data_IF_172100104081
#
_entry.id   IF_172100104081
#
_cell.length_a   1.000
_cell.length_b   1.000
_cell.length_c   1.000
_cell.angle_alpha   90.00
_cell.angle_beta   90.00
_cell.angle_gamma   90.00
#
_symmetry.space_group_name_H-M   'P 1'
#
loop_
_entity.id
_entity.type
_entity.pdbx_description
1 polymer ?
#
# COMPACT_ATOMS: atom_id res chain seq x y z
N UNK A 1 34.09 -9.65 33.69
CA UNK A 1 34.87 -11.19 33.41
C UNK A 1 33.80 -12.21 32.39
N UNK A 2 32.65 -12.48 33.51
CA UNK A 2 31.78 -13.35 32.92
C UNK A 2 30.96 -12.67 31.68
N UNK A 3 30.67 -11.25 31.04
CA UNK A 3 30.20 -10.62 30.30
C UNK A 3 31.16 -10.89 28.60
N UNK A 4 32.13 -10.70 29.34
CA UNK A 4 33.18 -11.45 28.25
C UNK A 4 33.15 -13.20 27.98
N UNK A 5 33.33 -13.51 28.48
CA UNK A 5 33.25 -15.36 28.56
C UNK A 5 31.37 -15.72 27.63
N UNK A 6 30.65 -15.34 27.98
CA UNK A 6 29.08 -15.26 26.93
C UNK A 6 29.50 -14.61 25.78
N UNK A 7 30.25 -13.54 26.00
CA UNK A 7 30.53 -13.35 24.41
C UNK A 7 31.42 -13.79 23.38
N UNK A 8 32.42 -15.03 23.87
CA UNK A 8 33.30 -15.97 23.58
C UNK A 8 32.12 -16.97 22.44
N UNK A 9 31.61 -17.23 23.62
CA UNK A 9 30.29 -18.51 23.30
C UNK A 9 29.69 -18.26 22.09
N UNK A 10 29.27 -16.68 22.00
CA UNK A 10 28.75 -16.58 20.53
C UNK A 10 29.26 -16.45 19.73
N UNK A 11 30.80 -16.39 19.70
CA UNK A 11 31.32 -15.69 18.39
C UNK A 11 31.39 -16.83 17.44
N UNK A 12 31.17 -18.23 17.67
CA UNK A 12 31.14 -19.36 16.80
C UNK A 12 29.22 -18.90 16.29
N UNK A 13 28.74 -18.24 16.73
CA UNK A 13 27.19 -18.27 16.41
C UNK A 13 27.12 -17.22 15.38
N UNK A 14 27.27 -16.05 15.66
CA UNK A 14 27.10 -14.38 15.57
C UNK A 14 28.67 -13.83 15.27
N UNK A 15 29.03 -14.03 13.84
CA UNK A 15 30.32 -13.18 13.51
C UNK A 15 30.36 -11.69 13.74
N UNK A 16 30.97 -11.45 14.81
CA UNK A 16 31.20 -9.98 15.21
C UNK A 16 31.95 -9.19 13.94
N UNK A 17 31.61 -7.69 14.06
CA UNK A 17 32.61 -6.92 13.34
C UNK A 17 34.45 -6.82 13.67
N UNK A 18 35.03 -7.42 12.95
CA UNK A 18 36.75 -7.91 13.38
C UNK A 18 37.58 -6.62 13.40
N UNK A 19 37.34 -5.21 13.15
CA UNK A 19 37.77 -4.13 12.97
C UNK A 19 38.03 -4.32 11.32
N UNK A 20 37.76 -4.83 10.68
CA UNK A 20 38.40 -4.62 9.00
C UNK A 20 36.87 -4.92 8.44
N UNK A 21 36.80 -4.21 7.11
CA UNK A 21 36.19 -4.28 5.85
C UNK A 21 36.58 -5.34 5.31
N UNK A 22 36.39 -6.50 5.97
CA UNK A 22 36.15 -7.46 5.02
C UNK A 22 35.01 -7.83 4.25
N UNK A 23 34.97 -8.63 3.23
CA UNK A 23 33.87 -8.91 2.55
C UNK A 23 32.38 -9.35 3.17
N UNK A 24 31.99 -10.07 4.36
CA UNK A 24 30.84 -9.91 4.54
C UNK A 24 30.21 -8.43 5.64
N UNK A 25 31.38 -8.07 6.06
CA UNK A 25 30.94 -6.47 6.68
C UNK A 25 30.78 -5.71 5.52
N UNK A 26 31.36 -5.57 4.28
CA UNK A 26 31.24 -4.74 3.29
C UNK A 26 29.31 -4.87 3.09
N UNK A 27 29.37 -6.11 2.94
CA UNK A 27 28.08 -6.76 2.03
C UNK A 27 27.13 -6.35 3.57
N UNK A 28 26.76 -6.56 4.48
CA UNK A 28 26.30 -5.81 5.55
C UNK A 28 25.87 -4.49 5.56
N UNK A 29 27.41 -3.90 5.23
CA UNK A 29 27.00 -2.38 5.14
C UNK A 29 25.95 -2.03 4.14
N UNK A 30 26.11 -2.32 2.99
CA UNK A 30 25.42 -1.99 1.94
C UNK A 30 24.31 -2.34 2.22
N UNK A 31 23.52 -3.78 2.85
CA UNK A 31 22.46 -3.97 3.07
C UNK A 31 21.65 -3.02 4.28
N UNK A 32 22.21 -2.87 5.11
CA UNK A 32 22.02 -1.98 5.90
C UNK A 32 21.54 -0.27 5.43
N UNK A 33 22.84 0.20 4.71
CA UNK A 33 22.59 1.18 4.14
C UNK A 33 21.03 1.72 3.17
N UNK A 34 20.92 0.36 2.06
CA UNK A 34 19.75 0.06 1.12
C UNK A 34 18.94 -0.12 2.56
N UNK A 35 18.46 -0.63 3.12
CA UNK A 35 17.10 -1.45 3.32
C UNK A 35 16.39 0.35 4.57
N UNK A 36 17.69 1.04 5.21
CA UNK A 36 17.43 2.37 5.77
C UNK A 36 16.80 3.59 4.38
N UNK A 37 17.58 3.12 3.41
CA UNK A 37 16.92 4.32 1.93
C UNK A 37 15.55 4.19 1.88
N UNK A 38 15.84 2.63 1.77
CA UNK A 38 14.31 1.86 1.16
C UNK A 38 13.10 2.47 2.24
N UNK A 39 13.21 2.17 3.35
CA UNK A 39 12.09 2.48 4.43
C UNK A 39 12.16 3.66 4.74
N UNK A 40 12.86 4.96 4.71
CA UNK A 40 13.04 6.19 4.68
C UNK A 40 12.18 6.52 3.15
N UNK A 41 12.25 6.14 2.52
CA UNK A 41 11.66 6.72 0.45
C UNK A 41 10.41 6.28 0.81
N UNK A 42 9.65 4.99 1.39
CA UNK A 42 9.15 4.67 1.43
C UNK A 42 7.72 5.65 2.31
N UNK A 43 8.56 5.64 3.50
CA UNK A 43 7.61 6.40 4.70
C UNK A 43 7.34 7.91 4.02
N UNK A 44 8.45 8.61 3.41
CA UNK A 44 8.01 9.93 2.49
C UNK A 44 6.80 9.49 1.47
N UNK A 45 6.89 8.62 0.93
CA UNK A 45 5.92 8.03 -0.15
C UNK A 45 4.94 8.24 0.36
N UNK A 46 4.52 7.22 1.63
CA UNK A 46 3.53 7.27 2.54
C UNK A 46 2.27 8.40 2.47
N UNK A 47 3.27 9.38 3.44
CA UNK A 47 3.56 10.69 3.82
C UNK A 47 2.55 11.57 2.79
N UNK A 48 3.31 11.57 1.59
CA UNK A 48 3.27 12.19 0.56
C UNK A 48 1.87 11.89 -0.35
N UNK A 49 1.57 10.52 -0.06
CA UNK A 49 0.55 9.83 -1.12
C UNK A 49 -0.59 9.82 -0.67
N UNK A 50 -0.96 9.42 0.92
CA UNK A 50 -2.11 9.31 1.70
C UNK A 50 -2.76 10.71 1.99
N UNK A 51 -4.12 11.02 1.80
CA UNK A 51 -4.78 12.00 1.82
C UNK A 51 -5.33 11.75 3.40
N UNK A 52 -5.66 10.45 3.42
CA UNK A 52 -6.46 10.11 4.88
C UNK A 52 -5.65 9.10 5.39
N UNK A 53 -5.44 9.46 6.89
CA UNK A 53 -4.36 8.23 7.32
C UNK A 53 -5.02 7.63 8.50
N UNK A 54 -6.23 6.71 7.85
CA UNK A 54 -7.25 6.23 8.40
C UNK A 54 -7.31 4.52 7.73
N UNK A 55 -7.66 3.84 8.25
CA UNK A 55 -7.89 2.35 8.13
C UNK A 55 -6.64 1.77 7.93
N UNK A 56 -6.90 0.50 7.94
CA UNK A 56 -5.98 -1.03 8.45
C UNK A 56 -4.67 -1.38 7.13
N UNK A 57 -4.67 -0.80 6.15
CA UNK A 57 -3.49 -0.75 5.27
C UNK A 57 -2.60 0.39 5.53
N UNK A 58 -3.20 1.54 5.42
CA UNK A 58 -2.16 2.41 6.41
C UNK A 58 -1.54 2.40 7.12
N UNK A 59 -1.91 2.12 8.28
CA UNK A 59 -1.71 1.31 9.63
C UNK A 59 -0.45 0.24 9.48
N UNK A 60 -1.07 -0.41 9.02
CA UNK A 60 0.20 -1.74 8.83
C UNK A 60 1.40 -1.00 7.94
N UNK A 61 0.83 -0.64 6.98
CA UNK A 61 2.54 -0.49 5.71
C UNK A 61 3.18 0.38 6.47
N UNK A 62 2.52 1.32 7.62
CA UNK A 62 3.45 2.31 8.41
C UNK A 62 3.81 1.86 9.61
N UNK A 63 3.61 1.29 10.14
CA UNK A 63 4.36 0.58 10.72
C UNK A 63 5.20 -0.53 10.50
N UNK A 64 5.15 -1.33 9.68
CA UNK A 64 5.96 -2.19 8.93
C UNK A 64 6.95 -1.67 8.43
N UNK A 65 6.87 -0.67 7.70
CA UNK A 65 8.19 0.39 7.14
C UNK A 65 8.78 1.01 8.16
N UNK A 66 8.40 1.63 9.24
CA UNK A 66 8.94 2.16 10.18
C UNK A 66 9.78 1.29 11.17
N UNK A 67 8.94 -0.07 11.03
CA UNK A 67 9.65 -1.29 12.12
C UNK A 67 11.40 -1.53 11.31
N UNK A 68 11.61 -1.52 10.10
CA UNK A 68 12.70 -1.53 9.40
C UNK A 68 13.62 -0.93 9.96
N UNK A 69 13.36 0.51 10.38
CA UNK A 69 14.26 1.18 10.73
C UNK A 69 14.96 0.90 12.31
N UNK A 70 14.31 1.26 13.15
CA UNK A 70 14.74 0.43 14.90
C UNK A 70 15.78 -1.23 14.22
N UNK A 71 14.94 -1.60 13.29
CA UNK A 71 15.44 -3.24 13.23
C UNK A 71 16.48 -3.25 12.59
N UNK A 72 17.15 -2.23 11.61
CA UNK A 72 18.35 -1.97 10.94
C UNK A 72 19.60 -1.46 12.17
N UNK A 73 18.90 -0.47 12.33
CA UNK A 73 19.51 0.20 13.64
C UNK A 73 20.44 -0.78 14.86
N UNK A 74 19.03 -1.32 15.11
CA UNK A 74 19.87 -2.44 16.34
C UNK A 74 20.69 -3.33 15.78
N UNK A 75 20.32 -3.92 14.62
CA UNK A 75 21.13 -4.76 13.82
C UNK A 75 22.85 -4.53 13.93
N UNK A 76 23.00 -3.17 13.52
CA UNK A 76 23.93 -2.22 13.06
C UNK A 76 25.09 -2.10 14.55
N UNK A 77 24.24 -1.68 16.01
CA UNK A 77 24.96 -1.75 17.13
C UNK A 77 25.19 -2.97 17.34
N UNK A 78 24.45 -4.27 17.27
CA UNK A 78 24.67 -5.37 17.51
C UNK A 78 25.99 -6.16 16.70
N UNK A 79 26.22 -5.65 15.44
CA UNK A 79 27.43 -6.28 14.87
C UNK A 79 28.22 -5.56 14.57
N UNK A 80 28.33 -3.85 14.76
CA UNK A 80 29.06 -3.02 14.76
C UNK A 80 30.04 -2.95 16.22
N UNK A 81 29.34 -3.21 17.26
CA UNK A 81 29.29 -2.84 18.47
C UNK A 81 29.48 -1.82 18.57
N UNK A 82 28.39 -1.04 18.35
CA UNK A 82 28.80 0.91 18.33
C UNK A 82 28.44 1.37 19.95
N UNK A 83 27.45 0.89 20.55
CA UNK A 83 27.06 0.78 22.05
C UNK A 83 26.74 0.52 22.87
N UNK A 84 26.10 0.07 23.71
CA UNK A 84 25.38 -1.10 24.85
C UNK A 84 24.99 -2.04 23.23
N UNK A 85 25.43 -3.48 23.68
CA UNK A 85 24.64 -4.38 23.14
C UNK A 85 22.84 -4.41 23.73
N UNK A 86 22.46 -4.17 25.21
CA UNK A 86 21.13 -3.75 25.26
C UNK A 86 20.66 -2.84 24.01
N UNK A 87 20.93 -1.74 24.06
CA UNK A 87 20.91 -0.93 23.19
C UNK A 87 20.20 -0.90 21.95
N UNK A 88 21.10 -2.28 21.28
CA UNK A 88 20.55 -3.04 19.92
C UNK A 88 19.86 -3.57 19.76
N UNK A 89 19.68 -4.78 21.07
CA UNK A 89 18.22 -5.55 21.15
C UNK A 89 17.01 -5.16 21.48
N UNK A 90 16.94 -4.24 21.86
CA UNK A 90 15.99 -3.33 22.11
C UNK A 90 15.36 -2.73 21.03
N UNK A 91 16.20 -2.56 20.43
CA UNK A 91 16.11 -1.96 19.00
C UNK A 91 15.04 -3.27 17.79
N UNK A 92 15.79 -4.05 18.11
CA UNK A 92 15.70 -5.21 17.10
C UNK A 92 14.41 -5.64 18.05
N UNK A 93 14.00 -5.82 19.09
CA UNK A 93 12.99 -6.49 19.48
C UNK A 93 11.90 -5.57 19.60
N UNK A 94 11.44 -4.41 19.28
CA UNK A 94 10.55 -3.54 18.60
C UNK A 94 10.49 -3.66 17.00
N UNK A 95 11.70 -3.41 16.44
CA UNK A 95 11.71 -3.16 15.19
C UNK A 95 11.05 -4.86 14.38
N UNK A 96 11.86 -5.70 14.72
CA UNK A 96 11.17 -6.80 14.08
C UNK A 96 10.25 -7.35 13.92
N UNK A 97 9.17 -7.19 15.14
CA UNK A 97 7.66 -8.01 15.01
C UNK A 97 7.19 -6.92 14.66
N UNK A 98 7.07 -5.24 14.38
CA UNK A 98 6.56 -4.16 13.86
C UNK A 98 6.38 -4.24 12.25
N UNK A 99 8.00 -4.63 11.38
CA UNK A 99 8.43 -5.37 10.34
C UNK A 99 7.83 -6.42 9.87
N UNK A 100 7.51 -7.61 10.61
CA UNK A 100 7.42 -8.88 10.28
C UNK A 100 6.16 -9.27 10.18
N UNK A 101 4.82 -8.35 11.47
CA UNK A 101 3.96 -8.78 11.00
C UNK A 101 2.79 -7.69 10.83
N UNK A 102 3.48 -6.68 11.00
CA UNK A 102 3.24 -5.05 9.30
C UNK A 102 2.84 -5.39 8.32
N UNK A 103 3.78 -6.41 7.77
CA UNK A 103 4.40 -6.92 6.21
C UNK A 103 3.11 -8.12 6.44
N UNK A 104 2.81 -8.90 7.14
CA UNK A 104 1.46 -9.60 6.88
C UNK A 104 0.38 -9.22 7.12
N UNK A 105 0.21 -8.08 7.54
CA UNK A 105 -1.24 -7.30 7.96
C UNK A 105 -1.37 -6.48 6.41
N UNK A 106 0.01 -6.00 6.15
CA UNK A 106 -0.40 -5.03 4.58
C UNK A 106 -1.13 -6.37 3.70
N UNK A 107 -0.32 -7.43 3.48
CA UNK A 107 -0.66 -8.84 2.51
C UNK A 107 -2.19 -8.87 2.65
N UNK A 108 -2.73 -9.09 4.04
CA UNK A 108 -4.06 -8.94 4.79
C UNK A 108 -5.19 -7.93 4.24
N UNK A 109 -4.51 -6.95 4.62
CA UNK A 109 -5.41 -5.53 4.19
C UNK A 109 -5.84 -5.45 2.42
N UNK A 110 -4.45 -6.51 1.85
CA UNK A 110 -4.78 -6.24 0.25
C UNK A 110 -5.77 -7.73 -0.11
N UNK A 111 -6.21 -8.64 0.49
CA UNK A 111 -6.72 -10.00 0.26
C UNK A 111 -8.19 -9.31 0.87
N UNK A 112 -8.09 -8.44 1.89
CA UNK A 112 -9.66 -8.57 2.11
C UNK A 112 -10.30 -7.36 0.90
N UNK A 113 -9.50 -6.72 0.45
CA UNK A 113 -10.32 -5.75 -0.73
C UNK A 113 -10.39 -6.59 -1.65
N UNK A 114 -9.78 -7.62 -2.51
CA UNK A 114 -9.98 -8.90 -3.43
C UNK A 114 -10.48 -9.87 -3.28
N UNK A 115 -10.80 -10.33 -1.86
CA UNK A 115 -12.19 -11.41 -1.78
C UNK A 115 -13.43 -10.54 -1.12
N UNK A 116 -13.00 -9.57 -0.49
CA UNK A 116 -14.71 -8.88 0.10
C UNK A 116 -15.40 -9.78 0.91
N UNK A 117 -16.51 -9.55 1.27
CA UNK A 117 -17.22 -10.10 2.52
C UNK A 117 -17.80 -11.60 1.79
N UNK A 118 -17.91 -11.71 0.60
CA UNK A 118 -18.46 -13.11 0.63
C UNK A 118 -17.78 -14.05 1.24
N UNK A 119 -15.94 -14.51 1.42
CA UNK A 119 -15.25 -14.57 2.30
C UNK A 119 -14.85 -14.57 3.43
N UNK A 120 -15.87 -13.74 4.07
CA UNK A 120 -15.63 -13.10 5.25
C UNK A 120 -14.94 -14.09 6.90
N UNK A 121 -15.39 -15.41 6.22
CA UNK A 121 -14.84 -16.93 7.32
C UNK A 121 -13.39 -17.04 6.78
N UNK A 122 -12.81 -17.19 5.61
CA UNK A 122 -11.48 -17.40 4.91
C UNK A 122 -10.41 -15.95 5.77
N UNK A 123 -11.31 -14.95 5.90
CA UNK A 123 -10.59 -13.93 6.00
C UNK A 123 -10.46 -13.59 7.33
N UNK A 124 -10.82 -13.91 7.92
CA UNK A 124 -11.38 -13.78 9.71
C UNK A 124 -10.03 -15.29 10.29
N UNK A 125 -9.66 -16.25 9.53
CA UNK A 125 -9.08 -17.10 9.95
C UNK A 125 -8.06 -17.12 9.46
N UNK A 126 -7.57 -16.54 8.33
CA UNK A 126 -6.65 -15.46 7.86
C UNK A 126 -5.65 -14.74 8.68
N UNK A 127 -6.68 -13.55 9.46
CA UNK A 127 -6.31 -12.69 10.35
C UNK A 127 -5.57 -13.49 12.34
N UNK A 128 -6.85 -14.90 11.89
CA UNK A 128 -6.42 -15.40 13.24
C UNK A 128 -5.11 -16.19 13.65
N UNK A 129 -4.62 -16.48 11.72
CA UNK A 129 -3.60 -17.03 11.86
C UNK A 129 -2.27 -15.71 12.29
N UNK A 130 -2.65 -14.92 11.57
CA UNK A 130 -1.39 -14.02 11.41
C UNK A 130 -1.24 -13.28 12.96
N UNK A 131 -2.38 -13.19 13.93
CA UNK A 131 -2.24 -12.75 14.96
C UNK A 131 -1.79 -14.04 16.03
N UNK A 132 -1.96 -15.36 15.84
CA UNK A 132 -1.67 -16.57 16.88
C UNK A 132 -0.21 -16.70 16.76
N UNK A 133 0.06 -16.83 15.16
CA UNK A 133 1.53 -16.84 14.70
C UNK A 133 2.38 -15.74 15.10
N UNK A 134 1.96 -14.36 14.94
CA UNK A 134 3.01 -13.35 15.35
C UNK A 134 3.23 -13.48 17.07
N UNK A 135 2.26 -13.39 17.81
CA UNK A 135 2.24 -14.34 19.47
C UNK A 135 3.05 -15.03 19.88
N UNK A 136 3.05 -16.60 19.00
CA UNK A 136 3.86 -17.27 19.55
C UNK A 136 5.32 -17.38 19.41
N UNK A 137 5.05 -16.86 18.15
CA UNK A 137 6.45 -17.03 17.17
C UNK A 137 7.58 -15.59 17.94
N UNK A 138 7.24 -14.56 18.04
CA UNK A 138 7.54 -13.75 18.43
C UNK A 138 8.00 -13.53 20.03
N UNK A 139 7.32 -14.21 20.77
CA UNK A 139 7.53 -14.84 21.96
C UNK A 139 8.63 -15.70 21.98
N UNK A 140 8.25 -16.80 21.22
CA UNK A 140 9.52 -17.79 21.69
C UNK A 140 10.55 -17.20 21.29
N UNK A 141 10.75 -16.39 20.23
CA UNK A 141 11.98 -15.89 19.75
C UNK A 141 12.73 -14.81 20.43
N UNK A 142 11.85 -14.41 20.91
CA UNK A 142 12.32 -13.06 21.80
C UNK A 142 12.86 -13.99 23.31
N UNK A 143 11.95 -14.83 24.17
CA UNK A 143 12.68 -15.64 25.07
C UNK A 143 13.95 -16.51 25.15
N UNK A 144 14.15 -16.83 23.76
CA UNK A 144 15.22 -17.68 23.22
C UNK A 144 16.31 -16.46 23.09
N UNK A 145 16.36 -15.69 22.78
CA UNK A 145 17.48 -14.16 22.31
C UNK A 145 17.99 -14.41 22.92
N UNK A 146 16.80 -13.11 24.09
CA UNK A 146 17.26 -13.05 25.49
C UNK A 146 17.76 -14.00 26.52
N UNK A 147 17.35 -15.28 26.42
CA UNK A 147 18.06 -16.20 27.26
C UNK A 147 19.56 -16.18 26.64
N UNK A 148 19.71 -16.52 25.65
CA UNK A 148 21.46 -16.59 25.08
C UNK A 148 22.22 -15.72 25.04
N UNK A 149 21.69 -14.13 25.48
CA UNK A 149 22.22 -13.29 25.66
C UNK A 149 22.69 -13.08 27.04
N UNK A 150 21.61 -13.41 28.08
CA UNK A 150 21.71 -12.91 29.58
C UNK A 150 21.51 -14.39 30.28
N UNK A 151 21.17 -15.18 30.29
CA UNK A 151 21.02 -16.50 31.11
C UNK A 151 22.14 -17.05 31.42
N UNK A 152 23.02 -16.51 32.13
CA UNK A 152 24.56 -16.83 32.88
C UNK A 152 24.60 -18.52 33.18
N UNK A 153 23.40 -19.03 33.63
CA UNK A 153 23.71 -20.83 33.58
C UNK A 153 23.02 -21.76 32.78
N UNK A 154 22.65 -21.22 31.58
CA UNK A 154 21.75 -22.12 30.74
C UNK A 154 22.60 -22.13 29.00
N UNK A 155 23.92 -22.93 28.75
CA UNK A 155 24.07 -23.29 27.63
C UNK A 155 23.37 -23.45 25.89
N UNK A 156 22.59 -24.18 26.83
CA UNK A 156 21.26 -24.45 25.62
C UNK A 156 20.39 -23.40 24.92
N UNK A 157 20.43 -21.98 25.62
CA UNK A 157 19.45 -21.26 25.08
C UNK A 157 20.29 -20.76 23.50
N UNK A 158 21.60 -21.10 23.04
CA UNK A 158 22.28 -20.55 22.23
C UNK A 158 21.75 -21.21 20.76
N UNK A 159 22.15 -22.82 20.94
CA UNK A 159 21.42 -23.64 20.04
C UNK A 159 19.75 -24.13 19.69
N UNK A 160 19.15 -23.51 21.27
CA UNK A 160 17.74 -23.11 20.65
C UNK A 160 17.31 -22.67 19.98
N UNK A 161 18.20 -21.22 20.10
CA UNK A 161 17.96 -20.25 19.20
C UNK A 161 17.84 -20.47 17.71
N UNK A 162 18.95 -21.12 17.63
CA UNK A 162 19.03 -21.18 16.33
C UNK A 162 18.01 -22.27 15.58
N UNK A 163 17.61 -23.12 16.20
CA UNK A 163 16.31 -24.12 15.53
C UNK A 163 14.87 -23.20 15.93
N UNK A 164 14.91 -22.63 16.66
CA UNK A 164 13.96 -21.14 17.02
C UNK A 164 13.20 -20.64 15.90
N UNK A 165 14.38 -19.96 15.28
CA UNK A 165 15.14 -19.11 14.35
C UNK A 165 14.24 -19.83 13.13
N UNK A 166 14.67 -20.86 12.57
CA UNK A 166 14.35 -21.48 11.60
C UNK A 166 13.12 -21.65 11.52
N UNK A 167 12.28 -22.11 12.53
CA UNK A 167 11.25 -23.26 12.54
C UNK A 167 10.40 -21.68 12.63
N UNK A 168 10.50 -20.38 12.91
CA UNK A 168 9.82 -18.99 12.82
C UNK A 168 9.73 -18.54 11.63
N UNK A 169 10.76 -18.84 10.92
CA UNK A 169 11.06 -18.55 9.33
C UNK A 169 9.93 -19.14 8.37
N UNK A 170 10.21 -20.53 8.49
CA UNK A 170 9.56 -21.30 7.95
C UNK A 170 8.38 -21.08 8.06
N UNK A 171 7.91 -20.77 9.34
CA UNK A 171 6.33 -20.34 9.64
C UNK A 171 5.67 -19.42 9.05
N UNK A 172 6.37 -18.27 9.36
CA UNK A 172 6.17 -16.63 8.57
C UNK A 172 6.48 -17.14 7.50
N UNK A 173 7.18 -18.24 6.55
CA UNK A 173 6.81 -18.10 5.17
C UNK A 173 5.77 -18.88 4.77
N UNK A 174 5.77 -19.75 5.39
CA UNK A 174 4.21 -20.66 5.11
C UNK A 174 2.73 -19.87 5.38
N UNK A 175 3.14 -18.39 6.40
CA UNK A 175 2.03 -17.98 6.42
C UNK A 175 1.64 -16.46 5.07
N UNK A 176 2.92 -16.43 4.58
CA UNK A 176 3.07 -15.69 3.73
C UNK A 176 2.57 -16.34 2.17
N UNK A 177 2.61 -17.15 1.61
CA UNK A 177 2.41 -17.82 0.96
C UNK A 177 0.92 -18.55 0.49
N UNK A 178 0.17 -18.84 2.16
CA UNK A 178 -1.15 -19.15 2.24
C UNK A 178 -1.70 -17.73 2.07
N UNK A 179 -1.69 -16.61 2.46
CA UNK A 179 -2.27 -15.11 2.48
C UNK A 179 -1.85 -14.92 0.94
N UNK A 180 -0.93 -14.92 0.25
CA UNK A 180 -0.67 -14.78 -1.42
C UNK A 180 -0.79 -15.86 -2.23
N UNK A 181 -1.29 -17.04 -2.02
CA UNK A 181 -2.14 -18.01 -2.46
C UNK A 181 -3.45 -17.79 -2.80
N UNK A 182 -4.31 -16.97 -1.54
CA UNK A 182 -5.66 -16.60 -1.33
C UNK A 182 -5.87 -15.45 -2.34
N UNK A 183 -4.84 -14.60 -2.34
CA UNK A 183 -4.77 -13.32 -3.44
C UNK A 183 -4.71 -13.52 -4.71
N UNK A 184 -4.13 -14.76 -5.35
CA UNK A 184 -3.87 -14.90 -6.33
C UNK A 184 -5.25 -15.92 -6.69
N UNK A 185 -5.88 -16.40 -6.53
CA UNK A 185 -7.10 -17.27 -6.34
C UNK A 185 -7.79 -16.35 -6.72
N UNK A 186 -8.47 -15.01 -5.52
CA UNK A 186 -9.48 -14.03 -5.73
C UNK A 186 -8.74 -13.19 -7.17
N UNK A 187 -7.75 -12.99 -7.35
CA UNK A 187 -7.69 -12.48 -8.44
C UNK A 187 -7.57 -13.02 -9.63
N UNK A 188 -7.77 -14.47 -9.71
CA UNK A 188 -7.76 -15.42 -10.66
C UNK A 188 -9.71 -15.31 -11.29
N UNK A 189 -10.33 -15.24 -10.00
CA UNK A 189 -11.71 -15.15 -9.99
C UNK A 189 -12.05 -14.30 -10.89
N UNK A 190 -11.34 -13.35 -10.18
CA UNK A 190 -11.73 -12.02 -10.82
C UNK A 190 -11.64 -11.47 -12.36
N UNK A 191 -10.39 -12.18 -13.04
CA UNK A 191 -9.92 -11.99 -14.14
C UNK A 191 -10.73 -13.00 -14.88
N UNK A 192 -11.30 -14.26 -14.61
CA UNK A 192 -12.13 -15.27 -15.24
C UNK A 192 -13.30 -14.57 -15.43
N UNK A 193 -14.03 -13.60 -14.64
CA UNK A 193 -15.41 -12.70 -14.90
C UNK A 193 -15.45 -11.79 -15.90
N UNK A 194 -13.84 -10.63 -15.73
CA UNK A 194 -14.05 -9.28 -16.22
C UNK A 194 -13.11 -10.05 -17.72
N UNK A 195 -12.89 -11.21 -18.36
CA UNK A 195 -12.25 -11.45 -19.31
C UNK A 195 -12.52 -10.68 -20.65
N UNK A 196 -13.95 -10.01 -20.50
CA UNK A 196 -14.45 -9.53 -22.23
C UNK A 196 -13.65 -8.28 -22.25
N UNK A 197 -12.78 -7.68 -21.24
CA UNK A 197 -11.83 -6.56 -21.28
C UNK A 197 -10.52 -6.64 -21.27
N UNK A 198 -10.02 -5.95 -22.40
CA UNK A 198 -8.18 -6.41 -22.38
C UNK A 198 -7.40 -5.65 -21.94
N UNK A 199 -8.00 -4.35 -21.45
CA UNK A 199 -7.39 -3.73 -20.52
C UNK A 199 -7.05 -3.88 -19.13
N UNK A 200 -8.37 -4.43 -18.60
CA UNK A 200 -8.18 -5.34 -17.25
C UNK A 200 -7.34 -6.20 -17.33
N UNK A 201 -7.10 -7.32 -18.15
CA UNK A 201 -6.43 -8.51 -17.89
C UNK A 201 -4.22 -7.81 -18.18
N UNK A 202 -4.67 -6.70 -18.78
CA UNK A 202 -2.59 -6.54 -18.11
C UNK A 202 -2.37 -6.08 -17.36
N UNK A 203 -3.09 -5.21 -16.71
CA UNK A 203 -3.09 -4.99 -15.15
C UNK A 203 -3.06 -5.86 -13.97
N UNK A 204 -3.96 -7.17 -14.36
CA UNK A 204 -4.10 -7.98 -13.59
C UNK A 204 -3.03 -8.62 -13.34
N UNK A 205 -2.77 -8.91 -14.41
CA UNK A 205 -0.92 -9.32 -14.95
C UNK A 205 -0.35 -8.67 -14.36
N UNK A 206 0.01 -7.51 -14.36
CA UNK A 206 1.09 -6.53 -12.58
C UNK A 206 0.68 -6.97 -11.72
N UNK A 207 0.06 -7.07 -11.12
CA UNK A 207 -0.80 -7.62 -9.97
C UNK A 207 -0.12 -9.09 -10.15
N UNK A 208 -0.45 -9.38 -10.59
CA UNK A 208 0.22 -11.24 -10.38
C UNK A 208 1.56 -11.33 -10.69
N UNK A 209 2.56 -10.59 -11.10
CA UNK A 209 3.87 -10.41 -11.33
C UNK A 209 4.23 -10.05 -9.99
N UNK A 210 3.92 -8.57 -9.15
CA UNK A 210 4.38 -8.77 -8.33
C UNK A 210 4.47 -9.50 -7.08
N UNK A 211 3.12 -10.41 -6.69
CA UNK A 211 2.94 -11.07 -5.93
C UNK A 211 4.04 -12.37 -5.98
N UNK A 212 3.96 -13.08 -7.61
CA UNK A 212 5.09 -14.10 -7.95
C UNK A 212 6.33 -13.29 -6.80
N UNK A 213 7.07 -12.12 -7.36
CA UNK A 213 8.24 -11.43 -7.00
C UNK A 213 8.22 -11.61 -5.52
N UNK A 214 7.23 -11.44 -4.62
CA UNK A 214 7.01 -11.55 -3.29
C UNK A 214 7.35 -13.23 -2.57
N UNK A 215 6.27 -14.12 -3.34
CA UNK A 215 6.91 -15.35 -3.14
C UNK A 215 8.57 -15.74 -3.08
N UNK A 216 8.58 -15.58 -4.34
CA UNK A 216 10.34 -15.63 -4.61
C UNK A 216 11.29 -15.64 -3.58
N UNK A 217 11.22 -13.63 -3.20
CA UNK A 217 11.67 -12.92 -2.26
C UNK A 217 11.94 -14.08 -1.04
N UNK A 218 10.58 -14.71 -0.49
CA UNK A 218 10.31 -15.07 0.49
C UNK A 218 11.08 -16.70 0.45
N UNK A 219 11.23 -17.61 -0.83
CA UNK A 219 11.89 -18.90 -1.02
C UNK A 219 13.74 -18.53 -0.94
N UNK A 220 13.87 -16.93 -1.33
CA UNK A 220 15.13 -17.19 -1.50
C UNK A 220 15.63 -16.51 0.16
N UNK A 221 14.72 -15.95 0.74
CA UNK A 221 15.19 -15.79 2.58
C UNK A 221 15.33 -17.14 3.18
N UNK A 222 13.95 -17.99 3.07
CA UNK A 222 14.12 -19.18 3.53
C UNK A 222 15.69 -19.83 3.23
N UNK A 223 16.22 -20.24 1.88
CA UNK A 223 17.28 -20.66 1.38
C UNK A 223 18.34 -20.31 1.86
N UNK A 224 18.51 -19.05 1.90
CA UNK A 224 19.60 -18.35 3.19
C UNK A 224 19.74 -18.47 4.45
N UNK A 225 18.41 -18.72 5.27
CA UNK A 225 18.51 -18.96 6.50
C UNK A 225 19.00 -20.20 6.64
N UNK A 226 18.15 -21.34 5.83
CA UNK A 226 18.93 -22.84 6.07
C UNK A 226 20.67 -23.25 5.58
N UNK A 227 21.32 -21.95 5.36
CA UNK A 227 22.61 -22.17 4.76
C UNK A 227 23.49 -21.74 6.48
N UNK A 228 23.11 -21.98 7.51
CA UNK A 228 23.37 -21.61 8.77
C UNK A 228 24.41 -20.16 8.49
N UNK A 229 23.89 -19.32 7.46
CA UNK A 229 24.55 -17.67 7.82
C UNK A 229 23.87 -16.94 8.50
N UNK A 230 24.01 -16.88 9.83
CA UNK A 230 23.10 -15.75 10.54
C UNK A 230 23.19 -14.40 10.73
N UNK A 231 24.11 -13.55 9.87
CA UNK A 231 24.63 -12.54 10.07
C UNK A 231 24.41 -11.97 8.78
N UNK A 232 24.71 -12.45 8.10
CA UNK A 232 24.01 -12.01 6.53
C UNK A 232 22.72 -12.23 6.07
N UNK A 233 21.82 -13.73 6.73
CA UNK A 233 20.59 -13.74 6.90
C UNK A 233 20.06 -12.70 7.49
N UNK A 234 20.13 -11.83 8.47
CA UNK A 234 19.78 -10.60 8.95
C UNK A 234 19.98 -9.58 8.45
N UNK A 235 20.83 -9.50 7.75
CA UNK A 235 21.01 -8.54 6.63
C UNK A 235 21.09 -8.05 5.63
N UNK A 236 20.44 -9.56 4.95
CA UNK A 236 19.64 -9.50 3.47
C UNK A 236 18.13 -9.80 3.81
N UNK A 237 18.05 -10.26 5.00
CA UNK A 237 15.99 -10.19 5.79
C UNK A 237 15.40 -8.35 5.23
N UNK A 238 16.40 -7.65 6.26
CA UNK A 238 16.05 -6.23 6.70
C UNK A 238 16.10 -5.39 4.77
N UNK A 239 16.88 -6.05 4.08
CA UNK A 239 16.67 -5.54 2.36
C UNK A 239 15.76 -5.62 1.73
N UNK A 240 15.57 -7.27 1.90
CA UNK A 240 14.25 -8.16 1.53
C UNK A 240 12.73 -7.73 1.82
N UNK A 241 12.60 -7.37 3.26
CA UNK A 241 11.24 -6.49 3.70
C UNK A 241 11.23 -5.38 3.39
N UNK A 242 12.36 -4.44 3.47
CA UNK A 242 11.91 -3.36 2.87
C UNK A 242 11.46 -3.01 1.03
N UNK A 243 11.98 -4.04 0.50
CA UNK A 243 11.43 -4.01 -0.96
C UNK A 243 10.03 -4.72 -1.17
N UNK A 244 10.02 -5.82 -0.54
CA UNK A 244 8.14 -6.33 -0.16
C UNK A 244 7.40 -4.98 0.01
N UNK A 245 7.88 -4.29 0.61
CA UNK A 245 6.93 -2.89 1.13
C UNK A 245 6.58 -2.34 0.25
N UNK A 246 7.89 -1.98 -0.29
CA UNK A 246 7.95 -0.84 -1.90
C UNK A 246 7.02 -1.36 -2.91
N UNK A 247 7.29 -2.95 -3.02
CA UNK A 247 6.47 -3.50 -4.14
C UNK A 247 4.94 -3.29 -3.63
N UNK A 248 4.67 -3.85 -2.41
CA UNK A 248 3.47 -3.51 -2.19
C UNK A 248 2.23 -2.43 -2.10
N UNK A 249 3.14 -1.21 -1.89
CA UNK A 249 2.49 0.02 -1.90
C UNK A 249 2.68 0.50 -3.29
N UNK A 250 3.46 0.16 -4.57
CA UNK A 250 3.43 0.50 -5.94
C UNK A 250 2.49 -0.33 -6.56
N UNK A 251 1.88 -1.44 -6.24
CA UNK A 251 0.51 -2.20 -6.74
C UNK A 251 -0.51 -1.28 -5.78
N UNK A 252 -0.66 -1.01 -4.80
CA UNK A 252 -1.76 -0.07 -4.52
C UNK A 252 -1.91 1.32 -5.81
N UNK A 253 -0.98 2.04 -5.55
CA UNK A 253 -0.97 3.44 -6.43
C UNK A 253 -1.03 3.17 -7.54
N UNK A 254 -0.66 1.78 -8.51
CA UNK A 254 -1.34 1.55 -9.82
C UNK A 254 -3.01 1.39 -9.62
N UNK A 255 -3.21 0.52 -8.61
CA UNK A 255 -4.90 0.10 -8.33
C UNK A 255 -5.77 1.44 -8.10
N UNK A 256 -5.08 2.72 -7.73
CA UNK A 256 -5.28 4.25 -7.59
C UNK A 256 -6.10 4.77 -8.83
N UNK A 257 -4.73 4.68 -9.67
CA UNK A 257 -4.48 5.49 -10.76
C UNK A 257 -5.94 4.87 -11.86
N UNK A 258 -6.27 3.55 -11.91
CA UNK A 258 -6.85 2.59 -12.42
C UNK A 258 -8.06 2.83 -12.38
N UNK A 259 -8.62 3.37 -10.88
CA UNK A 259 -9.62 2.97 -10.37
C UNK A 259 -10.38 4.40 -10.47
N UNK A 260 -9.53 5.46 -11.20
CA UNK A 260 -9.83 6.89 -11.67
C UNK A 260 -10.54 7.08 -12.78
N UNK A 261 -10.47 5.77 -13.59
CA UNK A 261 -11.51 5.56 -14.80
C UNK A 261 -12.51 5.48 -14.65
N UNK A 262 -13.66 5.97 -14.23
CA UNK A 262 -15.10 5.43 -14.40
C UNK A 262 -15.72 4.59 -14.13
N UNK A 263 -15.12 3.32 -13.83
CA UNK A 263 -15.98 1.85 -13.75
C UNK A 263 -16.03 1.24 -12.90
N UNK A 264 -14.73 1.32 -12.32
CA UNK A 264 -14.38 1.13 -10.72
C UNK A 264 -14.16 1.96 -9.70
N UNK A 265 -14.99 3.28 -9.58
CA UNK A 265 -15.35 4.07 -8.74
C UNK A 265 -16.79 3.60 -8.02
N UNK A 266 -17.38 3.06 -8.30
CA UNK A 266 -19.12 2.57 -7.98
C UNK A 266 -18.73 1.55 -6.54
N UNK A 267 -17.25 0.34 -7.43
CA UNK A 267 -17.58 -0.58 -6.27
C UNK A 267 -16.24 0.00 -5.42
N UNK A 268 -15.02 0.52 -5.47
CA UNK A 268 -14.40 0.68 -5.03
C UNK A 268 -14.20 1.83 -3.62
N UNK A 269 -14.80 3.15 -4.21
CA UNK A 269 -15.31 4.01 -3.43
C UNK A 269 -16.36 3.45 -2.46
N UNK A 270 -17.39 2.76 -3.02
CA UNK A 270 -18.46 1.94 -1.79
C UNK A 270 -17.09 0.98 -0.62
N UNK A 271 -16.28 0.62 -1.22
CA UNK A 271 -15.47 -0.21 -0.42
C UNK A 271 -14.59 0.75 1.05
N UNK A 272 -13.87 1.61 0.14
CA UNK A 272 -13.62 2.66 0.63
C UNK A 272 -14.49 3.66 1.46
N UNK A 273 -15.62 3.99 1.26
CA UNK A 273 -16.60 4.33 2.27
C UNK A 273 -16.85 3.76 3.43
N UNK A 274 -17.12 3.08 3.02
CA UNK A 274 -17.94 1.59 4.12
C UNK A 274 -16.89 1.02 5.34
N UNK A 275 -15.69 1.25 4.93
CA UNK A 275 -14.51 1.27 5.60
C UNK A 275 -14.59 2.69 6.72
N UNK A 276 -14.45 4.11 6.33
CA UNK A 276 -15.00 4.90 6.65
C UNK A 276 -16.17 4.96 7.97
N UNK A 277 -17.08 4.51 7.60
CA UNK A 277 -18.25 3.89 8.38
C UNK A 277 -18.27 2.92 9.76
N UNK A 278 -17.38 2.27 9.43
CA UNK A 278 -17.40 1.12 10.82
C UNK A 278 -16.26 1.80 11.50
N UNK A 279 -15.61 3.12 11.83
CA UNK A 279 -14.23 2.91 13.05
C UNK A 279 -15.09 4.29 13.84
N UNK A 280 -16.40 4.79 13.40
CA UNK A 280 -17.09 5.66 15.01
C UNK A 280 -18.09 5.16 15.48
N UNK A 281 -18.07 4.22 16.98
CA UNK A 281 -18.85 4.26 17.77
C UNK A 281 -19.44 4.86 18.63
N UNK A 282 -18.73 6.20 18.80
CA UNK A 282 -18.86 7.03 19.98
C UNK A 282 -18.19 8.75 19.45
N UNK A 283 -19.48 9.20 18.74
CA UNK A 283 -19.13 10.64 18.16
C UNK A 283 -20.40 11.39 18.14
N UNK A 284 -20.93 11.95 18.83
CA UNK A 284 -22.32 12.68 19.45
C UNK A 284 -23.41 13.26 18.14
N UNK A 285 -24.29 12.70 18.36
CA UNK A 285 -25.18 12.74 17.51
C UNK A 285 -26.19 14.26 17.80
N UNK A 286 -25.81 15.45 16.64
CA UNK A 286 -26.56 16.44 16.55
C UNK A 286 -27.59 15.97 15.49
N UNK A 287 -28.98 15.36 16.47
CA UNK A 287 -29.95 15.25 15.45
C UNK A 287 -30.56 16.93 15.05
N UNK A 288 -30.80 17.04 13.92
CA UNK A 288 -31.46 17.83 13.14
C UNK A 288 -32.80 17.37 12.84
N UNK A 289 -34.04 17.62 13.89
CA UNK A 289 -34.95 17.17 14.05
C UNK A 289 -35.92 17.92 12.71
N UNK A 290 -36.39 16.69 11.94
CA UNK A 290 -37.90 17.08 11.72
C UNK A 290 -38.99 17.19 11.89
N UNK A 291 -39.71 18.37 11.81
CA UNK A 291 -40.96 18.51 12.26
C UNK A 291 -41.75 19.19 10.67
N UNK A 292 -42.68 17.93 10.68
CA UNK A 292 -43.83 17.91 9.88
C UNK A 292 -45.35 18.62 10.30
N UNK A 293 -45.61 19.82 10.09
CA UNK A 293 -46.89 20.55 10.33
C UNK A 293 -46.86 21.16 9.15
N UNK A 294 -48.33 20.33 8.24
CA UNK A 294 -48.82 20.76 7.39
C UNK A 294 -50.16 21.34 8.06
N UNK A 295 -51.63 22.33 7.40
CA UNK A 295 -51.16 23.26 6.35
C UNK A 295 -52.15 24.66 6.25
N UNK A 296 -51.66 26.05 5.54
CA UNK A 296 -52.66 26.72 5.33
C UNK A 296 -52.01 27.87 4.11
N UNK A 297 -52.71 28.00 3.08
CA UNK A 297 -53.14 29.25 2.42
C UNK A 297 -51.60 30.22 1.64
N UNK A 298 -51.59 30.45 0.29
CA UNK A 298 -51.80 31.27 -0.99
C UNK A 298 -50.64 31.82 -1.42
N UNK A 299 -50.40 32.34 -2.54
CA UNK A 299 -49.03 32.48 -3.08
C UNK A 299 -49.10 33.86 -3.37
N UNK A 300 -47.90 33.99 -2.90
CA UNK A 300 -47.06 35.46 -3.49
C UNK A 300 -46.09 35.65 -4.39
N UNK A 301 -46.36 36.63 -5.04
CA UNK A 301 -45.71 36.77 -6.62
C UNK A 301 -44.32 36.98 -6.53
N UNK A 302 -43.53 37.12 -7.73
CA UNK A 302 -42.68 37.62 -8.26
C UNK A 302 -41.38 38.87 -7.58
N UNK A 303 -40.73 38.30 -7.81
CA UNK A 303 -39.13 39.17 -7.62
C UNK A 303 -38.35 38.83 -9.15
N UNK A 304 -38.15 39.48 -10.16
CA UNK A 304 -37.14 39.83 -11.05
C UNK A 304 -36.40 40.25 -10.19
N UNK A 305 -35.10 39.76 -10.37
CA UNK A 305 -33.75 40.20 -10.16
C UNK A 305 -32.71 40.01 -11.31
N UNK A 306 -32.50 41.20 -11.92
CA UNK A 306 -31.79 41.61 -12.72
C UNK A 306 -29.79 41.49 -13.17
N UNK A 307 -29.70 40.82 -14.09
CA UNK A 307 -28.28 40.79 -14.29
C UNK A 307 -27.27 42.31 -13.71
N UNK A 308 -26.70 42.49 -13.60
CA UNK A 308 -25.38 43.25 -13.41
C UNK A 308 -24.36 43.10 -14.60
N UNK A 309 -24.40 43.81 -15.68
CA UNK A 309 -23.14 44.16 -17.28
C UNK A 309 -22.42 44.50 -16.95
N UNK A 310 -21.13 44.00 -17.06
CA UNK A 310 -20.30 44.22 -16.91
C UNK A 310 -18.99 44.78 -17.93
N UNK A 311 -18.94 45.46 -19.41
CA UNK A 311 -18.38 45.61 -19.86
C UNK A 311 -16.89 45.99 -20.23
N UNK A 312 -16.00 45.35 -20.86
CA UNK A 312 -14.98 45.66 -21.42
C UNK A 312 -13.79 45.13 -20.56
N UNK A 313 -12.74 44.62 -21.19
CA UNK A 313 -11.35 44.54 -20.63
C UNK A 313 -10.93 43.55 -21.66
N UNK A 314 -10.53 44.85 -23.11
CA UNK A 314 -9.14 44.03 -23.63
C UNK A 314 -9.12 42.25 -24.26
N UNK A 315 -9.21 42.14 -25.19
CA UNK A 315 -8.89 40.69 -26.17
C UNK A 315 -6.68 41.39 -26.44
N UNK A 316 -6.24 40.21 -25.94
CA UNK A 316 -5.04 40.24 -26.38
C UNK A 316 -4.85 38.81 -27.61
N UNK A 317 -5.20 39.61 -28.82
CA UNK A 317 -4.55 38.79 -29.64
C UNK A 317 -3.74 38.39 -30.10
N UNK A 318 -3.27 37.23 -29.84
CA UNK A 318 -1.94 36.50 -30.75
C UNK A 318 -1.87 36.75 -31.84
N UNK A 319 -1.48 37.77 -32.51
CA UNK A 319 -1.28 37.51 -34.47
C UNK A 319 -0.11 37.00 -34.69
N UNK A 320 -0.24 35.52 -35.23
CA UNK A 320 0.86 34.86 -35.85
C UNK A 320 0.96 35.47 -37.51
N UNK A 321 1.90 36.12 -37.84
CA UNK A 321 2.04 36.47 -39.05
C UNK A 321 2.19 35.22 -40.04
N UNK A 322 1.41 35.37 -41.40
CA UNK A 322 0.71 34.22 -42.11
C UNK A 322 2.36 34.32 -42.83
N UNK A 323 3.04 32.88 -42.59
CA UNK A 323 3.76 32.87 -43.36
C UNK A 323 3.28 31.60 -44.48
N UNK A 324 3.77 32.17 -45.88
CA UNK A 324 3.22 31.46 -47.28
C UNK A 324 3.48 29.65 -47.26
N UNK A 325 2.61 29.49 -46.87
CA UNK A 325 2.37 27.59 -47.22
C UNK A 325 1.66 27.14 -47.77
N UNK A 326 2.06 26.25 -48.99
CA UNK A 326 1.85 25.85 -50.55
C UNK A 326 0.47 25.22 -50.06
N UNK A 327 -0.16 24.73 -50.95
CA UNK A 327 -1.60 24.23 -50.66
C UNK A 327 -1.67 22.83 -49.95
N UNK A 328 -0.53 21.97 -49.91
CA UNK A 328 -0.37 20.63 -49.99
C UNK A 328 0.35 20.45 -48.59
N UNK A 329 0.44 21.24 -47.47
CA UNK A 329 1.55 20.82 -46.38
C UNK A 329 0.23 20.36 -45.21
N UNK A 330 1.06 19.59 -44.53
CA UNK A 330 -0.04 18.26 -43.76
C UNK A 330 -0.48 19.42 -42.30
N UNK A 331 0.07 20.48 -41.98
CA UNK A 331 -0.54 21.63 -41.19
C UNK A 331 -2.12 22.24 -41.67
N UNK A 332 -2.14 22.20 -43.16
CA UNK A 332 -3.37 22.77 -43.43
C UNK A 332 -4.41 21.64 -43.33
N UNK A 333 -3.98 20.54 -43.38
CA UNK A 333 -4.92 19.52 -43.67
C UNK A 333 -5.10 19.34 -42.17
N UNK A 334 -4.31 19.10 -41.01
CA UNK A 334 -4.58 19.42 -39.53
C UNK A 334 -5.67 20.27 -39.53
N UNK A 335 -5.67 21.46 -39.11
CA UNK A 335 -6.23 22.75 -39.10
C UNK A 335 -7.80 22.60 -39.86
N UNK A 336 -8.05 22.05 -41.03
CA UNK A 336 -8.99 21.84 -41.70
C UNK A 336 -10.26 20.76 -41.32
N UNK A 337 -9.44 19.58 -40.42
CA UNK A 337 -10.05 18.20 -39.71
C UNK A 337 -10.22 18.94 -38.77
N UNK A 338 -9.61 19.56 -37.48
CA UNK A 338 -9.89 20.36 -36.13
C UNK A 338 -11.47 21.12 -36.14
N UNK A 339 -10.80 21.87 -37.58
CA UNK A 339 -12.46 22.85 -37.90
C UNK A 339 -13.60 22.22 -38.18
N UNK A 340 -13.70 21.39 -39.06
CA UNK A 340 -14.62 20.56 -39.26
C UNK A 340 -15.18 19.42 -38.01
N UNK A 341 -13.95 18.80 -36.98
CA UNK A 341 -14.76 17.98 -35.77
C UNK A 341 -15.16 19.16 -35.00
N UNK A 342 -14.56 20.52 -35.09
CA UNK A 342 -15.79 21.33 -33.81
C UNK A 342 -16.74 21.76 -34.07
N UNK A 343 -17.06 21.50 -35.50
CA UNK A 343 -18.46 22.52 -36.18
C UNK A 343 -19.49 21.06 -36.07
N UNK A 344 -19.09 19.75 -36.01
CA UNK A 344 -19.79 18.51 -35.83
C UNK A 344 -20.38 18.50 -34.02
N UNK A 345 -19.41 18.74 -33.05
CA UNK A 345 -19.29 18.66 -32.42
C UNK A 345 -20.52 20.02 -31.47
N UNK A 346 -20.91 20.96 -32.56
CA UNK A 346 -21.35 21.96 -32.31
C UNK A 346 -23.15 21.58 -32.91
N UNK A 347 -22.89 21.03 -33.74
CA UNK A 347 -23.98 20.91 -34.24
C UNK A 347 -25.13 19.28 -33.36
N UNK A 348 -24.05 18.66 -32.89
CA UNK A 348 -24.56 17.64 -31.93
C UNK A 348 -24.81 17.94 -30.98
N UNK A 349 -24.70 18.89 -30.22
CA UNK A 349 -24.96 19.74 -29.06
C UNK A 349 -26.48 20.29 -29.23
N UNK A 350 -26.23 21.17 -30.11
CA UNK A 350 -27.40 22.01 -30.71
C UNK A 350 -28.97 21.13 -31.10
N UNK A 351 -28.88 19.78 -31.44
CA UNK A 351 -29.85 18.60 -31.72
C UNK A 351 -29.87 18.07 -30.50
N UNK A 352 -28.83 18.34 -29.75
CA UNK A 352 -29.44 17.21 -27.68
C UNK A 352 -29.96 18.66 -27.44
N UNK A 353 -29.84 19.50 -27.34
CA UNK A 353 -30.79 20.71 -27.17
C UNK A 353 -32.24 21.19 -27.35
N UNK A 354 -32.40 20.75 -28.76
CA UNK A 354 -33.49 20.87 -28.91
C UNK A 354 -34.25 19.52 -28.70
N UNK A 355 -33.87 18.80 -28.93
CA UNK A 355 -34.57 17.37 -28.25
C UNK A 355 -34.86 17.21 -26.66
N UNK A 356 -34.34 18.01 -25.74
CA UNK A 356 -34.46 17.64 -24.49
C UNK A 356 -35.81 19.18 -24.60
N UNK A 357 -35.99 20.11 -25.07
CA UNK A 357 -36.64 21.38 -25.00
C UNK A 357 -37.96 20.64 -25.74
N UNK A 358 -38.66 20.08 -26.99
CA UNK A 358 -39.28 19.25 -27.02
C UNK A 358 -39.71 18.14 -26.58
N UNK A 359 -38.96 17.53 -25.48
CA UNK A 359 -39.52 15.96 -24.35
C UNK A 359 -39.89 17.17 -23.67
N UNK A 360 -39.20 17.98 -22.98
CA UNK A 360 -39.65 19.10 -21.60
C UNK A 360 -41.72 19.40 -21.82
N UNK A 361 -41.79 20.14 -23.33
CA UNK A 361 -42.91 20.58 -24.19
C UNK A 361 -43.67 19.40 -24.12
N UNK A 362 -43.51 18.09 -24.53
CA UNK A 362 -44.33 17.14 -24.66
C UNK A 362 -44.90 16.89 -23.17
N UNK A 363 -44.08 16.82 -22.08
CA UNK A 363 -44.26 16.51 -20.65
C UNK A 363 -45.15 17.20 -20.16
N UNK A 364 -45.19 18.21 -20.26
CA UNK A 364 -46.26 19.61 -20.05
C UNK A 364 -47.12 19.65 -20.75
N UNK A 365 -47.65 18.91 -21.81
CA UNK A 365 -49.59 19.30 -22.18
C UNK A 365 -49.64 17.87 -21.75
N UNK A 366 -49.25 16.46 -20.85
CA UNK A 366 -49.71 15.94 -20.13
C UNK A 366 -50.35 15.50 -18.90
N UNK A 367 -50.55 17.11 -18.25
CA UNK A 367 -50.35 17.72 -16.68
C UNK A 367 -51.61 18.83 -16.78
N UNK A 368 -52.14 18.74 -17.72
CA UNK A 368 -52.99 20.02 -18.13
C UNK A 368 -54.21 19.55 -18.46
#
# INVERSE_FOLDING_TARGET
MAVQDSFARLEDTTSFFSGKFDVPAVVITICCALAIYNAIELLLLIFTTFRRFKGLYFWSLLIASFGVLPYTLGFMIEYFKLTAQLAGLILTLFGWPAMVTGQSLVLYSRLHVVLGEAHHKTLRSVLWMIIVNGVVLHVSTMVAVFGAYYAHQAPDFAPAYKVVEKIQMTIFTVQEFIISGLYVWGTLNILRTTAARRRTSRILWQLFSINVLIVIMDIALLVVEFQDRHVIEQAIKQVVYSVKLKMEFAILSKLVGIARGAVAQVALTAAFNEYDEFVDPDGDEMTVRTLDQTPSHRPISMRQQSKPKIDGVDHVEFRADSADLGPDSELAVITRNISAGSAMTHDAQRKRSVLETDLYASAMRDVG
#
